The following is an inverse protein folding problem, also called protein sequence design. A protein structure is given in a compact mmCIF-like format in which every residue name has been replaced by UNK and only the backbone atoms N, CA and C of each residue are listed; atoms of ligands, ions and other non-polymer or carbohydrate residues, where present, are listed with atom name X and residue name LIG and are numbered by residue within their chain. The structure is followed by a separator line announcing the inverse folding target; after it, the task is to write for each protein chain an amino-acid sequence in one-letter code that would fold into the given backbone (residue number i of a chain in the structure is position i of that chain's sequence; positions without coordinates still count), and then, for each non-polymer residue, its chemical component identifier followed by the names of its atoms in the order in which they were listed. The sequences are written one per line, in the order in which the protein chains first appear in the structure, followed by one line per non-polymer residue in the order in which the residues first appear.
data_IF_099980834474
#
_entry.id   IF_099980834474
#
_cell.length_a   1.000
_cell.length_b   1.000
_cell.length_c   1.000
_cell.angle_alpha   90.00
_cell.angle_beta   90.00
_cell.angle_gamma   90.00
#
_symmetry.space_group_name_H-M   'P 1'
#
loop_
_entity.id
_entity.type
_entity.pdbx_description
1 polymer ?
#
# COMPACT_ATOMS: atom_id res chain seq x y z
N UNK A 1 4.21 7.63 -0.16
CA UNK A 1 5.75 8.17 0.67
C UNK A 1 6.62 7.69 -0.07
N UNK A 2 7.71 8.48 -0.40
CA UNK A 2 8.92 8.08 -0.93
C UNK A 2 10.31 8.89 -0.17
N UNK A 3 11.43 7.86 0.06
CA UNK A 3 12.58 8.38 0.44
C UNK A 3 13.09 9.69 0.07
N UNK A 4 13.73 10.07 1.08
CA UNK A 4 14.37 11.93 0.77
C UNK A 4 15.39 11.25 0.17
N UNK A 5 16.25 12.07 -0.86
CA UNK A 5 17.48 12.40 -1.23
C UNK A 5 18.27 10.78 -1.89
N UNK A 6 17.26 10.51 -2.25
CA UNK A 6 17.43 9.06 -3.35
C UNK A 6 18.02 9.40 -4.59
N UNK A 7 19.88 8.51 -4.80
CA UNK A 7 20.32 8.98 -5.70
C UNK A 7 19.39 8.82 -7.49
N UNK A 8 19.70 9.53 -8.52
CA UNK A 8 19.27 9.27 -9.11
C UNK A 8 19.07 7.81 -9.76
N UNK A 9 18.33 6.81 -10.44
CA UNK A 9 17.90 5.16 -10.76
C UNK A 9 17.72 4.19 -9.46
N UNK A 10 18.56 5.04 -8.02
CA UNK A 10 18.02 3.96 -6.90
C UNK A 10 17.03 3.62 -6.90
N UNK A 11 16.66 1.98 -6.48
CA UNK A 11 15.51 1.37 -6.63
C UNK A 11 15.54 1.23 -4.72
N UNK A 12 14.01 0.89 -4.52
CA UNK A 12 13.80 0.99 -3.35
C UNK A 12 12.42 -0.07 -2.45
N UNK A 13 12.90 -0.60 -1.73
CA UNK A 13 11.74 -1.93 -0.71
C UNK A 13 10.22 -1.22 -1.01
N UNK A 14 8.95 -2.00 -1.28
CA UNK A 14 8.21 -1.11 -1.41
C UNK A 14 7.59 -1.91 -0.18
N UNK A 15 6.99 -1.51 0.82
CA UNK A 15 5.75 -1.64 1.38
C UNK A 15 3.79 -0.74 1.11
N UNK A 16 3.11 -1.96 1.10
CA UNK A 16 1.76 -1.36 0.75
C UNK A 16 1.00 -1.82 2.37
N UNK A 17 0.55 -0.48 2.50
CA UNK A 17 -0.59 -0.71 3.27
C UNK A 17 -1.91 -0.63 2.91
N UNK A 18 -3.18 -1.52 2.53
CA UNK A 18 -4.50 -1.72 3.09
C UNK A 18 -5.12 -0.74 4.16
N UNK A 19 -6.19 -0.14 4.28
CA UNK A 19 -7.35 0.60 5.17
C UNK A 19 -7.62 -0.72 5.94
N UNK A 20 -7.64 -0.18 7.13
CA UNK A 20 -8.68 -1.07 8.69
C UNK A 20 -9.83 -1.04 7.64
N UNK A 21 -11.00 -2.05 8.32
CA UNK A 21 -12.67 -1.66 8.08
C UNK A 21 -13.31 -0.16 8.17
N UNK A 22 -13.82 0.50 6.97
CA UNK A 22 -14.13 1.66 7.05
C UNK A 22 -12.94 2.83 7.43
N UNK A 23 -11.84 2.58 7.85
CA UNK A 23 -10.38 3.53 7.97
C UNK A 23 -10.34 4.28 6.49
N UNK A 24 -9.88 5.32 6.73
CA UNK A 24 -9.38 6.32 5.34
C UNK A 24 -7.58 6.19 5.51
N UNK A 25 -7.17 6.63 4.52
CA UNK A 25 -5.55 5.94 3.81
C UNK A 25 -4.62 6.96 5.10
N UNK A 26 -5.16 7.75 5.41
CA UNK A 26 -4.41 8.47 6.61
C UNK A 26 -3.93 7.69 8.00
N UNK A 27 -5.05 5.88 8.59
CA UNK A 27 -4.35 5.73 9.26
C UNK A 27 -3.01 4.83 9.02
N UNK A 28 -2.18 5.48 8.36
CA UNK A 28 -0.65 4.81 8.08
C UNK A 28 0.05 6.19 8.34
N UNK A 29 -0.23 7.17 8.14
CA UNK A 29 1.01 8.45 7.70
C UNK A 29 2.04 8.29 8.69
N UNK A 30 1.98 8.37 9.77
CA UNK A 30 3.14 8.00 11.02
C UNK A 30 4.01 6.78 10.40
N UNK A 31 3.63 5.46 9.97
CA UNK A 31 4.34 4.52 9.71
C UNK A 31 5.12 4.48 8.57
N UNK A 32 4.59 5.41 7.25
CA UNK A 32 4.74 5.42 6.08
C UNK A 32 5.93 6.15 5.89
N UNK A 33 5.91 7.44 6.92
CA UNK A 33 6.79 8.33 7.26
C UNK A 33 7.99 7.90 7.87
N UNK A 34 7.99 7.32 9.02
CA UNK A 34 9.32 5.94 9.11
C UNK A 34 9.67 5.47 8.64
N UNK A 35 9.08 4.55 7.91
CA UNK A 35 9.46 3.51 6.85
C UNK A 35 10.30 4.23 5.73
N UNK A 36 9.43 5.26 5.14
CA UNK A 36 10.58 6.50 4.16
C UNK A 36 11.72 6.74 4.22
N UNK A 37 11.78 7.29 5.85
CA UNK A 37 12.89 7.79 5.90
C UNK A 37 13.75 6.99 6.40
N UNK A 38 13.64 5.60 6.45
CA UNK A 38 14.37 4.16 6.21
C UNK A 38 14.37 3.67 4.99
N UNK A 39 14.43 4.31 4.18
CA UNK A 39 14.80 3.94 2.29
C UNK A 39 13.19 3.18 1.52
N UNK A 40 12.27 3.07 2.54
CA UNK A 40 11.38 2.86 1.36
C UNK A 40 10.59 3.43 0.61
N UNK A 41 10.04 2.81 -0.27
CA UNK A 41 8.55 3.36 -0.97
C UNK A 41 7.47 2.17 -0.44
N UNK A 42 6.80 3.45 0.40
CA UNK A 42 5.32 2.89 1.24
C UNK A 42 3.86 3.44 0.44
N UNK A 43 3.29 3.38 0.22
CA UNK A 43 1.41 3.30 -0.53
C UNK A 43 1.04 2.69 0.49
N UNK A 44 -0.27 3.70 1.06
CA UNK A 44 -1.69 3.30 1.94
C UNK A 44 -2.60 3.54 1.15
N UNK A 45 -3.48 2.31 0.69
CA UNK A 45 -4.64 3.04 0.50
C UNK A 45 -6.02 2.97 0.81
N UNK A 46 -6.93 3.34 0.75
CA UNK A 46 -8.48 3.14 1.44
C UNK A 46 -9.06 1.91 0.33
N UNK A 47 -9.58 0.87 1.27
CA UNK A 47 -10.54 0.06 0.56
C UNK A 47 -11.50 0.14 -0.12
N UNK A 48 -11.65 -0.64 -1.27
CA UNK A 48 -12.64 -0.49 -2.11
C UNK A 48 -13.98 -0.19 -1.49
N UNK A 49 -14.85 0.78 -1.44
CA UNK A 49 -16.61 0.94 -0.48
C UNK A 49 -16.30 1.43 0.19
N UNK A 50 -15.03 2.34 0.54
CA UNK A 50 -15.00 3.34 1.28
C UNK A 50 -14.72 4.83 1.19
N UNK A 51 -15.06 5.60 1.68
CA UNK A 51 -14.50 7.44 1.26
C UNK A 51 -14.92 7.40 0.11
N UNK A 52 -13.71 7.63 -0.55
CA UNK A 52 -13.38 8.26 -1.64
C UNK A 52 -13.09 7.02 -3.21
N UNK A 53 -12.65 5.57 -2.22
CA UNK A 53 -12.22 4.77 -3.20
C UNK A 53 -13.84 3.96 -3.68
N UNK A 54 -14.11 4.19 -4.70
CA UNK A 54 -15.40 3.43 -5.43
C UNK A 54 -15.30 1.81 -5.08
N UNK A 55 -16.35 1.31 -5.68
CA UNK A 55 -16.54 0.37 -6.00
C UNK A 55 -17.73 -0.42 -5.07
N UNK A 56 -17.27 -1.86 -4.01
CA UNK A 56 -18.35 -2.12 -3.47
C UNK A 56 -17.43 -3.21 -2.41
N UNK A 57 -17.93 -3.32 -1.32
CA UNK A 57 -17.43 -3.61 -0.04
C UNK A 57 -17.41 -5.24 -0.60
N UNK A 58 -16.78 -5.87 -0.20
CA UNK A 58 -16.95 -7.26 -0.94
C UNK A 58 -16.15 -8.57 0.61
N UNK A 59 -15.89 -7.76 1.83
CA UNK A 59 -14.88 -8.64 2.93
C UNK A 59 -13.96 -9.47 2.36
N UNK A 60 -12.82 -9.28 1.87
CA UNK A 60 -11.74 -9.48 1.43
C UNK A 60 -11.93 -10.52 0.72
N UNK A 61 -13.23 -10.36 -0.30
CA UNK A 61 -13.01 -11.05 -1.50
C UNK A 61 -12.46 -10.96 -2.28
N UNK A 62 -12.05 -12.22 -3.45
CA UNK A 62 -11.48 -11.55 -4.62
C UNK A 62 -10.98 -10.15 -5.26
N UNK A 63 -12.43 -8.99 -5.06
CA UNK A 63 -11.98 -7.99 -5.62
C UNK A 63 -11.11 -7.48 -4.72
N UNK A 64 -11.53 -7.23 -3.37
CA UNK A 64 -10.35 -6.35 -2.68
C UNK A 64 -8.60 -7.25 -2.81
N UNK A 65 -8.48 -8.00 -2.96
CA UNK A 65 -7.43 -8.65 -2.90
C UNK A 65 -6.90 -8.14 -4.45
N UNK A 66 -7.48 -8.40 -5.37
CA UNK A 66 -7.20 -7.53 -6.74
C UNK A 66 -6.92 -6.24 -6.76
N UNK A 67 -7.34 -5.13 -5.84
CA UNK A 67 -7.01 -3.95 -5.99
C UNK A 67 -5.38 -3.94 -5.38
N UNK A 68 -5.21 -4.99 -3.99
CA UNK A 68 -3.95 -5.32 -3.23
C UNK A 68 -3.19 -4.93 -4.82
N UNK A 69 -3.03 -6.02 -5.99
CA UNK A 69 -1.75 -6.11 -6.82
C UNK A 69 -1.92 -4.86 -7.88
N UNK A 70 -3.37 -4.09 -8.05
CA UNK A 70 -3.49 -3.14 -8.88
C UNK A 70 -2.71 -1.65 -8.07
N UNK A 71 -2.50 -1.92 -6.58
CA UNK A 71 -1.53 -0.90 -6.18
C UNK A 71 -0.09 -0.69 -6.00
N UNK A 72 -0.16 -2.22 -6.16
CA UNK A 72 1.52 -2.52 -6.24
C UNK A 72 1.50 -2.23 -7.89
N UNK A 73 1.25 -2.90 -8.92
CA UNK A 73 1.41 -2.49 -10.37
C UNK A 73 1.41 -1.12 -10.42
N UNK A 74 -0.02 -0.25 -9.96
CA UNK A 74 0.51 1.49 -9.77
C UNK A 74 1.84 1.75 -9.49
N UNK A 75 2.32 1.37 -7.85
CA UNK A 75 3.25 1.93 -7.10
C UNK A 75 4.68 1.91 -8.45
N UNK A 76 4.79 0.40 -9.15
CA UNK A 76 6.04 0.11 -9.28
C UNK A 76 5.73 0.96 -10.92
N UNK A 77 4.86 1.34 -11.58
CA UNK A 77 4.97 2.14 -12.90
C UNK A 77 5.34 3.47 -11.79
N UNK A 78 4.82 4.04 -10.90
CA UNK A 78 5.34 5.69 -10.74
C UNK A 78 6.23 5.96 -10.04
N UNK A 79 7.04 5.15 -8.85
CA UNK A 79 7.76 5.43 -7.65
C UNK A 79 8.79 4.51 -8.37
N UNK A 80 10.55 5.04 -7.41
CA UNK A 80 10.78 4.17 -7.39
C UNK A 80 11.18 2.98 -6.73
N UNK A 81 10.32 1.62 -6.83
CA UNK A 81 10.12 0.94 -6.05
C UNK A 81 10.60 -0.44 -6.95
N UNK A 82 10.85 -1.49 -6.04
CA UNK A 82 11.90 -2.54 -6.99
C UNK A 82 10.88 -3.58 -6.94
N UNK A 83 10.66 -4.40 -8.31
CA UNK A 83 9.75 -5.54 -8.24
C UNK A 83 10.11 -6.48 -7.67
N UNK A 84 11.21 -6.61 -7.02
CA UNK A 84 12.07 -8.00 -6.47
C UNK A 84 12.01 -7.86 -5.18
N UNK A 85 11.27 -6.49 -4.47
CA UNK A 85 11.46 -6.42 -2.55
C UNK A 85 10.05 -5.59 -2.67
N UNK A 86 9.12 -6.81 -2.37
CA UNK A 86 7.53 -5.84 -2.18
C UNK A 86 7.11 -6.84 -1.00
N UNK A 87 6.35 -6.12 0.25
CA UNK A 87 5.92 -6.11 1.43
C UNK A 87 4.53 -5.95 1.48
N UNK A 88 3.95 -5.96 1.75
CA UNK A 88 2.04 -5.75 2.35
C UNK A 88 2.38 -6.03 3.59
N UNK A 89 1.19 -4.96 4.51
CA UNK A 89 1.17 -5.03 5.76
C UNK A 89 -0.11 -4.43 6.18
N UNK A 90 -0.36 -4.37 7.41
CA UNK A 90 -1.73 -3.83 7.57
C UNK A 90 -1.99 -4.12 9.28
N UNK A 91 -3.27 -3.29 9.66
CA UNK A 91 -3.61 -4.17 10.64
C UNK A 91 -5.10 -4.54 10.24
N UNK A 92 -6.10 -5.09 11.33
CA UNK A 92 -7.85 -5.55 10.90
C UNK A 92 -7.64 -6.32 9.60
N UNK A 93 -8.79 -5.84 8.85
CA UNK A 93 -9.01 -5.73 7.61
C UNK A 93 -7.63 -5.49 6.76
N UNK A 94 -7.34 -4.79 6.83
CA UNK A 94 -5.46 -4.58 5.81
C UNK A 94 -4.76 -5.57 6.23
N UNK A 95 -5.01 -6.13 7.86
CA UNK A 95 -3.90 -7.46 7.59
C UNK A 95 -4.25 -8.74 6.98
N UNK A 96 -5.68 -9.08 7.03
CA UNK A 96 -6.32 -10.08 6.38
C UNK A 96 -5.92 -9.94 4.99
N UNK A 97 -6.12 -8.95 4.69
CA UNK A 97 -5.79 -8.57 2.91
C UNK A 97 -4.60 -8.77 2.25
N UNK A 98 -3.55 -8.30 3.64
CA UNK A 98 -2.62 -8.36 3.09
C UNK A 98 -1.45 -9.77 2.85
N UNK A 99 -2.65 -10.95 3.95
CA UNK A 99 -2.45 -12.23 3.94
C UNK A 99 -2.61 -12.87 3.02
N UNK A 100 -3.06 -12.34 2.16
CA UNK A 100 -3.95 -13.50 1.02
C UNK A 100 -3.90 -12.61 -0.41
N UNK A 101 -3.14 -11.65 -0.41
CA UNK A 101 -2.41 -11.31 -1.47
C UNK A 101 -1.01 -11.56 -1.97
#
# INVERSE_FOLDING_TARGET
FTPAGAAAGAKHPLIVFPTSWAMPQIEYLAQAQKLADSGYVVVSYTSRGFWLSGGKIEVAGPPDIADASAVIDWALEHTSADPDRIGMGGVSYGAGISLLA
#
